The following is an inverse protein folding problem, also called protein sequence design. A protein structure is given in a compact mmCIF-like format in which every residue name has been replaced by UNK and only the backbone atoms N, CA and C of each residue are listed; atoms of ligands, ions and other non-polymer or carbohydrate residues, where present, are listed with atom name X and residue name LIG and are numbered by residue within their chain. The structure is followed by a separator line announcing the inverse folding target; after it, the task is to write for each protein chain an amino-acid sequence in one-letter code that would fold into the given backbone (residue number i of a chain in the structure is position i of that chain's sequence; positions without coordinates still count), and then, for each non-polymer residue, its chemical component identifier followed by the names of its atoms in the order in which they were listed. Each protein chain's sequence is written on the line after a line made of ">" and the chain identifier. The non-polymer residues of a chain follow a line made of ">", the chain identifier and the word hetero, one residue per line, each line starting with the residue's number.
data_IF_058869214526
#
_entry.id   IF_058869214526
#
_cell.length_a   1.000
_cell.length_b   1.000
_cell.length_c   1.000
_cell.angle_alpha   90.00
_cell.angle_beta   90.00
_cell.angle_gamma   90.00
#
_symmetry.space_group_name_H-M   'P 1'
#
loop_
_entity.id
_entity.type
_entity.pdbx_description
1 polymer ?
#
# COMPACT_ATOMS: atom_id res chain seq x y z
N UNK A 1 9.84 -0.62 -0.23
CA UNK A 1 9.79 -2.17 0.48
C UNK A 1 8.77 -2.16 1.52
N UNK A 2 7.21 -1.81 1.04
CA UNK A 2 6.48 -1.08 2.43
C UNK A 2 5.73 -1.43 2.78
N UNK A 3 5.45 -2.96 2.31
CA UNK A 3 4.35 -3.59 2.39
C UNK A 3 4.57 -4.81 3.74
N UNK A 4 6.08 -5.10 3.76
CA UNK A 4 6.47 -6.03 4.85
C UNK A 4 7.49 -4.70 5.92
N UNK A 5 7.06 -5.25 7.10
CA UNK A 5 7.94 -4.47 7.72
C UNK A 5 9.19 -4.87 7.99
N UNK A 6 9.54 -6.16 7.58
CA UNK A 6 11.28 -6.10 7.07
C UNK A 6 11.27 -7.23 6.69
N UNK A 7 12.93 -7.34 5.49
CA UNK A 7 12.91 -8.40 4.91
C UNK A 7 12.74 -10.24 5.50
N UNK A 8 12.86 -10.02 6.65
CA UNK A 8 12.67 -11.29 7.27
C UNK A 8 10.97 -12.19 6.93
N UNK A 9 10.00 -10.79 7.35
CA UNK A 9 8.75 -10.89 7.46
C UNK A 9 8.34 -11.13 6.02
N UNK A 10 9.06 -10.49 4.70
CA UNK A 10 8.86 -10.68 3.43
C UNK A 10 9.04 -12.58 3.02
N UNK A 11 10.33 -12.66 3.73
CA UNK A 11 10.82 -14.15 3.31
C UNK A 11 10.04 -15.02 4.38
N UNK A 12 9.49 -14.86 5.49
CA UNK A 12 8.83 -15.94 6.18
C UNK A 12 7.13 -15.89 5.14
N UNK A 13 6.75 -15.08 4.70
CA UNK A 13 5.19 -15.19 4.28
C UNK A 13 5.80 -15.39 2.90
N UNK A 14 6.59 -15.43 1.95
CA UNK A 14 7.30 -16.02 0.88
C UNK A 14 7.50 -17.58 1.05
N UNK A 15 7.74 -17.92 1.79
CA UNK A 15 8.35 -19.47 2.41
C UNK A 15 6.88 -20.20 2.89
N UNK A 16 6.00 -19.73 3.65
CA UNK A 16 4.82 -20.12 4.01
C UNK A 16 3.82 -20.51 2.75
N UNK A 17 4.22 -19.66 2.03
CA UNK A 17 3.08 -19.73 0.57
C UNK A 17 3.61 -20.59 -0.11
N UNK A 18 5.35 -21.02 -0.24
CA UNK A 18 5.88 -22.05 -1.71
C UNK A 18 5.56 -23.38 -0.83
N UNK A 19 5.92 -23.12 0.46
CA UNK A 19 5.63 -24.72 1.53
C UNK A 19 4.11 -25.32 1.08
N UNK A 20 3.36 -23.94 1.50
CA UNK A 20 1.53 -24.72 0.87
C UNK A 20 1.24 -25.29 -0.56
N UNK A 21 1.81 -24.14 -1.17
CA UNK A 21 2.39 -24.95 -2.69
C UNK A 21 2.47 -26.34 -2.69
N UNK A 22 4.09 -26.50 -2.21
CA UNK A 22 4.16 -28.04 -2.17
C UNK A 22 2.96 -29.38 -1.66
N UNK A 23 2.36 -28.89 -0.40
CA UNK A 23 1.23 -29.41 -0.09
C UNK A 23 1.66 -29.68 1.56
N UNK A 24 2.78 -28.89 1.83
CA UNK A 24 3.24 -29.26 3.27
C UNK A 24 1.67 -28.82 4.15
N UNK A 25 1.38 -29.51 5.28
CA UNK A 25 0.28 -29.27 5.84
C UNK A 25 1.08 -28.02 6.86
N UNK A 26 -0.36 -26.93 7.35
CA UNK A 26 0.38 -25.67 7.83
C UNK A 26 0.38 -25.77 9.42
N UNK A 27 0.14 -27.32 10.23
CA UNK A 27 1.22 -27.69 11.59
C UNK A 27 2.44 -28.23 11.29
N UNK A 28 3.22 -28.51 9.99
CA UNK A 28 4.61 -28.93 9.35
C UNK A 28 5.34 -27.47 9.33
N UNK A 29 4.59 -26.97 8.93
CA UNK A 29 5.16 -25.64 8.17
C UNK A 29 4.83 -24.14 9.78
N UNK A 30 3.96 -24.61 10.37
CA UNK A 30 4.27 -23.60 11.73
C UNK A 30 5.44 -24.32 12.80
N UNK A 31 5.72 -25.83 12.88
CA UNK A 31 6.69 -26.15 13.52
C UNK A 31 8.38 -25.52 12.78
N UNK A 32 8.11 -26.10 11.78
CA UNK A 32 9.26 -25.53 11.06
C UNK A 32 9.67 -23.97 10.82
N UNK A 33 8.80 -23.26 11.09
CA UNK A 33 8.79 -21.70 10.92
C UNK A 33 8.95 -21.18 12.35
N UNK A 34 9.09 -21.85 13.64
CA UNK A 34 8.62 -21.24 14.96
C UNK A 34 7.99 -20.47 15.12
N UNK A 35 6.62 -21.09 14.52
CA UNK A 35 4.87 -19.97 14.87
C UNK A 35 3.92 -21.01 15.11
N UNK A 36 3.00 -20.34 15.61
CA UNK A 36 1.82 -20.73 15.87
C UNK A 36 1.04 -21.61 14.32
N UNK A 37 0.19 -22.18 14.82
CA UNK A 37 -0.46 -22.68 13.79
C UNK A 37 -1.55 -21.72 12.93
N UNK A 38 -2.31 -20.86 14.38
CA UNK A 38 -3.07 -20.08 13.64
C UNK A 38 -2.38 -18.49 12.98
N UNK A 39 -1.28 -18.29 13.45
CA UNK A 39 -0.43 -17.38 12.53
C UNK A 39 0.36 -18.12 11.33
N UNK A 40 0.18 -19.36 11.24
CA UNK A 40 1.14 -19.74 9.58
C UNK A 40 -0.66 -19.48 9.05
N UNK A 41 -1.30 -20.04 9.59
CA UNK A 41 -3.18 -20.11 8.51
C UNK A 41 -3.13 -18.50 7.92
N UNK A 42 -3.12 -17.64 9.27
CA UNK A 42 -3.08 -16.36 8.61
C UNK A 42 -2.55 -15.60 7.79
N UNK A 43 -1.41 -15.68 7.64
CA UNK A 43 0.06 -15.44 7.26
C UNK A 43 0.07 -15.76 5.43
N UNK A 44 -0.57 -17.26 5.35
CA UNK A 44 -0.56 -18.27 4.28
C UNK A 44 -1.90 -17.38 3.76
N UNK A 45 -2.92 -16.87 4.22
CA UNK A 45 -4.26 -16.35 3.57
C UNK A 45 -4.06 -15.14 2.80
N UNK A 46 -3.15 -14.32 4.01
CA UNK A 46 -2.84 -12.60 3.80
C UNK A 46 -1.67 -12.48 2.21
N UNK A 47 -1.13 -14.03 2.49
CA UNK A 47 -0.17 -13.64 1.29
C UNK A 47 -1.02 -14.30 0.06
N UNK A 48 -2.07 -15.33 0.24
CA UNK A 48 -2.72 -15.53 -1.14
C UNK A 48 -3.66 -14.41 -1.54
N UNK A 49 -4.34 -13.31 -0.38
CA UNK A 49 -5.16 -12.45 -1.23
C UNK A 49 -4.18 -11.33 -1.81
N UNK A 50 -2.77 -11.42 -1.28
CA UNK A 50 -2.18 -10.23 -1.52
C UNK A 50 -1.87 -10.76 -3.45
N UNK A 51 -1.47 -12.25 -3.65
CA UNK A 51 -0.86 -12.52 -4.42
C UNK A 51 -1.63 -12.07 -5.61
N UNK A 52 -3.04 -12.27 -5.35
CA UNK A 52 -4.32 -12.68 -5.89
C UNK A 52 -4.61 -10.62 -6.84
N UNK A 53 -4.16 -10.00 -5.36
CA UNK A 53 -4.51 -8.50 -5.43
C UNK A 53 -3.71 -7.93 -7.02
N UNK A 54 -2.29 -8.16 -6.52
CA UNK A 54 -1.46 -7.84 -7.47
C UNK A 54 -0.98 -8.25 -8.69
N UNK A 55 -2.12 -9.26 -8.97
CA UNK A 55 -2.01 -10.22 -10.37
C UNK A 55 -3.17 -8.97 -11.27
N UNK A 56 -3.69 -8.62 -10.40
CA UNK A 56 -5.00 -7.39 -11.09
C UNK A 56 -4.30 -5.97 -11.14
N UNK A 57 -3.50 -5.80 -9.45
CA UNK A 57 -3.58 -4.42 -9.56
C UNK A 57 -1.79 -4.51 -9.12
N UNK A 58 -1.03 -4.83 -9.87
CA UNK A 58 0.83 -4.54 -9.49
C UNK A 58 1.23 -3.81 -8.76
N UNK A 59 1.12 -2.46 -9.10
CA UNK A 59 0.96 -1.45 -8.27
C UNK A 59 1.29 -1.49 -6.56
N UNK A 60 0.38 -2.23 -5.98
CA UNK A 60 -0.10 -2.46 -4.89
C UNK A 60 1.37 -3.42 -4.23
N UNK A 61 2.29 -4.04 -5.07
CA UNK A 61 3.58 -4.51 -4.87
C UNK A 61 4.65 -3.67 -4.19
N UNK A 62 4.54 -1.98 -4.27
CA UNK A 62 5.13 -1.45 -4.53
C UNK A 62 4.79 -0.34 -2.72
N UNK A 63 3.55 -0.26 -2.53
CA UNK A 63 3.08 0.44 -1.09
C UNK A 63 2.27 -0.74 -0.13
N UNK A 64 2.41 0.47 0.35
CA UNK A 64 2.02 -0.66 2.17
C UNK A 64 0.32 -1.11 1.93
N UNK A 65 0.04 -1.90 3.02
CA UNK A 65 -1.52 -2.29 2.56
C UNK A 65 -2.55 -0.90 3.48
N UNK A 66 -1.77 -0.07 3.97
CA UNK A 66 -2.22 1.08 4.64
C UNK A 66 -2.77 2.20 3.45
N UNK A 67 -1.58 2.01 2.60
CA UNK A 67 -1.73 2.98 1.79
C UNK A 67 -2.97 2.42 0.56
N UNK A 68 -2.94 1.20 0.34
CA UNK A 68 -4.01 0.57 -0.44
C UNK A 68 -5.03 0.55 -0.51
N UNK A 69 -5.18 0.16 0.92
CA UNK A 69 -6.58 0.45 1.68
C UNK A 69 -7.01 1.68 1.69
N UNK A 70 -6.27 2.70 1.55
CA UNK A 70 -6.23 4.54 1.82
C UNK A 70 -7.17 4.81 0.10
N UNK A 71 -6.34 4.38 -0.58
CA UNK A 71 -6.61 4.39 -1.81
C UNK A 71 -8.24 3.59 -2.20
N UNK A 72 -8.34 2.35 -2.24
CA UNK A 72 -9.59 1.79 -2.42
C UNK A 72 -10.79 2.66 -1.71
N UNK A 73 -10.73 3.19 -0.77
CA UNK A 73 -11.97 3.73 0.02
C UNK A 73 -11.97 5.40 -0.78
N UNK A 74 -10.87 6.06 -0.57
CA UNK A 74 -10.99 7.26 -1.02
C UNK A 74 -11.10 7.99 -2.57
N UNK A 75 -10.27 7.33 -3.59
CA UNK A 75 -10.25 7.35 -4.67
C UNK A 75 -10.65 5.93 -5.52
N UNK A 76 -11.05 5.29 -5.27
CA UNK A 76 -11.50 3.52 -5.82
C UNK A 76 -10.34 2.68 -6.30
N UNK A 77 -10.71 2.06 -6.20
CA UNK A 77 -10.11 0.35 -6.80
C UNK A 77 -9.56 0.64 -8.59
N UNK A 78 -9.58 1.03 -9.33
CA UNK A 78 -9.58 1.34 -10.75
C UNK A 78 -8.43 2.48 -10.51
N UNK A 79 -7.77 3.06 -10.22
CA UNK A 79 -6.69 3.61 -9.88
C UNK A 79 -5.52 2.96 -9.59
N UNK A 80 -5.64 1.56 -9.28
CA UNK A 80 -4.38 0.74 -8.79
C UNK A 80 -4.24 0.09 -10.12
N UNK A 81 -5.10 0.09 -10.92
CA UNK A 81 -4.76 -0.42 -12.69
C UNK A 81 -3.55 0.18 -13.44
N UNK A 82 -4.23 1.80 -12.73
CA UNK A 82 -3.36 2.51 -13.89
C UNK A 82 -2.36 3.28 -12.74
N UNK A 83 -1.51 3.63 -12.42
CA UNK A 83 -1.28 3.86 -11.30
C UNK A 83 -0.29 5.77 -11.84
N UNK A 84 -0.33 5.60 -13.09
CA UNK A 84 -0.02 7.05 -13.46
C UNK A 84 -1.21 8.36 -13.08
N UNK A 85 -2.31 7.59 -13.14
CA UNK A 85 -3.89 8.49 -12.80
C UNK A 85 -3.82 8.88 -11.27
N UNK A 86 -3.00 8.17 -10.59
CA UNK A 86 -2.68 8.09 -9.02
C UNK A 86 -1.93 9.29 -8.50
N UNK A 87 -1.10 9.82 -9.98
CA UNK A 87 0.31 10.25 -9.76
C UNK A 87 -0.34 12.31 -10.30
N UNK A 88 -1.72 12.56 -10.57
CA UNK A 88 -2.38 13.34 -10.59
C UNK A 88 -2.59 13.98 -9.04
N UNK A 89 -2.08 15.48 -8.85
CA UNK A 89 -1.75 15.95 -8.03
C UNK A 89 -3.39 16.26 -7.44
N UNK A 90 -4.28 16.28 -8.21
CA UNK A 90 -5.92 16.54 -7.58
C UNK A 90 -6.34 15.32 -7.25
N UNK A 91 -5.52 14.15 -7.96
CA UNK A 91 -5.83 12.65 -7.33
C UNK A 91 -5.30 12.48 -5.91
N UNK A 92 -4.06 12.89 -5.28
CA UNK A 92 -2.99 12.64 -4.24
C UNK A 92 -4.10 13.97 -3.77
N UNK A 93 -4.35 15.09 -4.04
CA UNK A 93 -5.19 16.21 -3.11
C UNK A 93 -6.15 15.72 -2.45
N UNK A 94 -7.07 14.83 -3.03
CA UNK A 94 -8.15 14.60 -2.98
C UNK A 94 -7.74 12.94 -1.51
N UNK A 95 -7.21 12.81 -1.98
CA UNK A 95 -6.63 11.13 -0.59
C UNK A 95 -6.54 12.29 0.51
N UNK A 96 -5.43 12.93 0.16
CA UNK A 96 -4.82 13.61 1.57
C UNK A 96 -6.39 14.53 2.35
N UNK A 97 -6.77 15.16 1.85
CA UNK A 97 -8.42 15.46 2.70
C UNK A 97 -8.89 14.19 3.36
N UNK A 98 -8.95 12.90 2.65
CA UNK A 98 -9.62 11.80 3.50
C UNK A 98 -9.11 11.28 5.31
N UNK A 99 -10.44 11.66 6.03
CA UNK A 99 -10.30 10.65 7.59
C UNK A 99 -9.43 10.11 7.20
N UNK A 100 -7.96 9.79 7.92
CA UNK A 100 -7.09 8.93 8.39
C UNK A 100 -6.11 8.64 7.40
N UNK A 101 -6.30 9.43 6.30
CA UNK A 101 -5.36 9.87 5.41
C UNK A 101 -3.75 10.73 6.26
N UNK A 102 -2.39 10.35 6.46
CA UNK A 102 -1.98 11.37 6.66
C UNK A 102 -0.31 11.44 5.81
N UNK A 103 0.71 12.21 6.11
CA UNK A 103 1.89 12.16 5.72
C UNK A 103 2.41 10.93 5.12
N UNK A 104 2.55 9.68 5.91
CA UNK A 104 2.82 8.55 6.08
C UNK A 104 2.74 7.86 5.07
N UNK A 105 1.08 8.38 4.47
CA UNK A 105 0.00 7.50 3.52
C UNK A 105 0.76 8.15 2.05
N UNK A 106 1.48 9.46 2.13
CA UNK A 106 1.75 9.82 1.08
C UNK A 106 3.10 9.68 0.85
N UNK A 107 3.85 9.88 1.74
CA UNK A 107 5.96 9.69 1.77
C UNK A 107 5.35 8.09 1.19
N UNK A 108 4.68 6.97 1.69
CA UNK A 108 4.75 5.88 1.20
C UNK A 108 3.94 5.51 -0.20
N UNK A 109 2.73 6.42 -0.97
CA UNK A 109 2.78 6.39 -2.12
C UNK A 109 4.15 6.74 -2.97
N UNK A 110 4.32 7.66 -2.59
CA UNK A 110 6.05 8.39 -3.38
C UNK A 110 6.90 7.60 -3.38
N UNK A 111 7.38 7.20 -2.33
CA UNK A 111 8.56 6.17 -2.19
C UNK A 111 7.80 4.64 -3.40
N UNK A 112 6.43 4.55 -3.22
CA UNK A 112 5.70 3.16 -3.98
C UNK A 112 5.99 3.81 -5.42
N UNK A 113 5.74 4.81 -6.27
CA UNK A 113 6.13 5.65 -7.46
C UNK A 113 7.80 5.15 -8.07
N UNK A 114 8.59 5.79 -6.91
CA UNK A 114 9.78 5.51 -7.06
C UNK A 114 10.39 4.43 -7.49
N UNK A 115 10.02 3.42 -6.23
CA UNK A 115 10.12 1.82 -6.71
C UNK A 115 9.90 1.18 -7.71
N UNK A 116 8.71 1.72 -8.29
CA UNK A 116 7.93 1.10 -9.41
C UNK A 116 8.74 1.70 -10.28
N UNK A 117 9.50 2.76 -10.96
CA UNK A 117 10.14 3.09 -11.93
C UNK A 117 9.16 4.30 -12.56
N UNK A 118 7.94 4.58 -11.84
CA UNK A 118 7.26 6.08 -12.08
C UNK A 118 7.99 7.22 -11.96
N UNK A 119 7.56 8.17 -12.57
CA UNK A 119 7.15 9.84 -12.32
C UNK A 119 6.93 10.09 -10.90
N UNK A 120 7.69 9.97 -9.62
CA UNK A 120 7.32 10.48 -8.65
C UNK A 120 7.13 11.72 -8.13
N UNK A 121 6.38 12.32 -7.27
CA UNK A 121 5.61 13.74 -6.26
C UNK A 121 6.37 13.77 -5.05
N UNK A 122 6.72 14.90 -5.00
CA UNK A 122 6.89 15.56 -3.69
C UNK A 122 5.75 16.06 -2.74
N UNK A 123 5.69 15.01 -1.49
CA UNK A 123 4.48 15.36 -0.87
C UNK A 123 4.48 16.52 -0.05
N UNK A 124 5.28 17.25 0.22
CA UNK A 124 5.50 18.37 1.12
C UNK A 124 5.15 19.23 -0.12
N UNK A 125 5.47 19.26 -1.07
CA UNK A 125 4.46 20.42 -2.11
C UNK A 125 3.30 20.39 -2.21
N UNK A 126 2.90 18.87 -2.12
CA UNK A 126 1.54 19.14 -2.45
C UNK A 126 0.53 19.69 -1.09
N UNK A 127 1.27 19.21 0.09
CA UNK A 127 0.71 19.71 1.39
C UNK A 127 0.56 21.08 0.75
N UNK A 128 1.43 21.89 1.04
CA UNK A 128 2.08 23.27 0.95
C UNK A 128 0.74 23.82 -0.02
N UNK A 129 0.60 23.36 -0.99
CA UNK A 129 -0.27 23.71 -2.57
C UNK A 129 -2.20 23.74 -1.83
N UNK A 130 -1.99 22.76 -0.80
CA UNK A 130 -3.10 22.28 -0.33
C UNK A 130 -3.74 23.17 0.21
N UNK A 131 -2.88 23.54 1.55
CA UNK A 131 -3.07 24.61 2.73
C UNK A 131 -3.29 25.94 1.85
N UNK A 132 -2.23 26.84 1.04
CA UNK A 132 -2.43 27.79 0.35
C UNK A 132 -3.92 28.40 -0.45
N UNK A 133 -4.07 26.94 -1.01
CA UNK A 133 -4.89 27.05 -2.00
C UNK A 133 -6.43 27.07 -0.76
N UNK A 134 -6.35 26.73 0.22
CA UNK A 134 -7.36 27.04 1.43
C UNK A 134 -7.37 28.62 2.32
N UNK A 135 -6.13 28.82 2.46
CA UNK A 135 -5.94 30.51 2.93
C UNK A 135 -6.17 31.43 1.97
N UNK A 136 -6.68 31.18 0.53
CA UNK A 136 -6.87 32.08 -0.51
C UNK A 136 -8.61 31.89 -0.40
N UNK A 137 -8.68 31.45 -0.36
CA UNK A 137 -10.47 30.89 -0.40
C UNK A 137 -10.86 31.76 1.34
N UNK A 138 -10.30 31.86 2.15
CA UNK A 138 -10.98 32.27 3.40
C UNK A 138 -10.47 34.48 3.38
N UNK A 139 -9.73 34.29 2.46
CA UNK A 139 -9.34 36.14 2.10
C UNK A 139 -10.35 36.77 0.62
N UNK A 140 -10.77 35.73 0.24
CA UNK A 140 -11.65 36.06 -1.11
C UNK A 140 -13.40 36.50 -0.34
N UNK A 141 -13.58 36.34 0.58
CA UNK A 141 -14.54 36.86 1.52
C UNK A 141 -14.47 38.00 2.70
N UNK A 142 -13.78 38.86 2.01
CA UNK A 142 -13.88 40.32 2.25
C UNK A 142 -14.07 41.48 1.27
#
# INVERSE_FOLDING_TARGET
>A
MNRYRTKEAKKQAETIFRLRQQGKSYQKIAAQAGLSYQNTVQKYRKECLFREQAFYYPFIEYISARTEKAIRRCIGEELLEQPEDLNNPETIGTLFKWPGVNNGVLNDLAEGFTAAGYESFDPEKIIENLFTRKNRAYRSID
#
